data_IF_646443543357
#
_entry.id   IF_646443543357
#
_cell.length_a   1.000
_cell.length_b   1.000
_cell.length_c   1.000
_cell.angle_alpha   90.00
_cell.angle_beta   90.00
_cell.angle_gamma   90.00
#
_symmetry.space_group_name_H-M   'P 1'
#
loop_
_entity.id
_entity.type
_entity.pdbx_description
1 polymer ?
#
# COMPACT_ATOMS: atom_id res chain seq x y z
N UNK A 1 25.69 -8.61 2.60
CA UNK A 1 24.19 -8.06 1.78
C UNK A 1 22.81 -8.62 2.10
N UNK A 2 21.84 -8.36 2.89
CA UNK A 2 20.81 -8.55 2.83
C UNK A 2 19.79 -8.16 1.78
N UNK A 3 19.21 -9.46 1.21
CA UNK A 3 18.03 -8.99 0.35
C UNK A 3 17.25 -8.31 0.64
N UNK A 4 16.90 -7.73 -0.56
CA UNK A 4 15.40 -6.77 -0.06
C UNK A 4 14.02 -7.53 -0.05
N UNK A 5 13.54 -7.22 0.89
CA UNK A 5 12.56 -8.44 1.38
C UNK A 5 11.27 -7.55 0.79
N UNK A 6 10.22 -8.36 -0.65
CA UNK A 6 8.68 -7.54 -0.72
C UNK A 6 7.63 -8.55 -0.32
N UNK A 7 6.58 -7.62 0.22
CA UNK A 7 5.20 -8.34 0.42
C UNK A 7 4.42 -7.47 0.01
N UNK A 8 3.61 -8.31 -1.04
CA UNK A 8 2.63 -8.09 -1.73
C UNK A 8 1.49 -8.01 -0.82
N UNK A 9 0.26 -6.77 -0.65
CA UNK A 9 -1.72 -7.31 -0.30
C UNK A 9 -1.88 -6.67 -1.07
N UNK A 10 -3.03 -7.26 -1.16
CA UNK A 10 -4.45 -7.51 -2.20
C UNK A 10 -5.23 -6.70 -0.99
N UNK A 11 -6.02 -5.90 -1.37
CA UNK A 11 -7.37 -4.90 -0.85
C UNK A 11 -7.79 -4.15 -1.92
N UNK A 12 -8.97 -3.67 -1.40
CA UNK A 12 -9.84 -2.77 -2.12
C UNK A 12 -9.69 -1.81 -2.23
N UNK A 13 -10.34 -1.09 -3.90
CA UNK A 13 -9.87 0.46 -3.83
C UNK A 13 -11.52 1.10 -3.82
N UNK A 14 -12.66 0.00 -2.86
CA UNK A 14 -13.51 0.48 -2.38
C UNK A 14 -13.91 1.36 -1.07
N UNK A 15 -14.43 2.79 -1.22
CA UNK A 15 -14.88 3.15 -0.13
C UNK A 15 -15.90 2.44 1.12
N UNK A 16 -16.76 1.81 0.37
CA UNK A 16 -17.74 1.22 0.61
C UNK A 16 -17.17 -0.38 0.87
N UNK A 17 -16.80 -0.55 2.25
CA UNK A 17 -15.76 -1.92 2.78
C UNK A 17 -15.93 -1.26 4.43
N UNK A 18 -16.44 -2.50 5.34
CA UNK A 18 -16.45 -1.99 6.77
C UNK A 18 -15.29 -2.01 7.23
N UNK A 19 -14.96 -1.10 8.16
CA UNK A 19 -13.81 -0.60 8.77
C UNK A 19 -12.95 -1.65 9.27
N UNK A 20 -13.43 -2.58 9.79
CA UNK A 20 -12.49 -3.94 9.68
C UNK A 20 -11.44 -4.13 8.97
N UNK A 21 -11.60 -4.06 7.97
CA UNK A 21 -10.55 -4.44 6.68
C UNK A 21 -9.31 -3.36 6.64
N UNK A 22 -10.12 -2.45 6.98
CA UNK A 22 -9.05 -1.33 7.05
C UNK A 22 -7.98 -1.08 8.21
N UNK A 23 -8.77 -1.38 9.22
CA UNK A 23 -7.97 -1.68 11.04
C UNK A 23 -6.58 -2.83 10.31
N UNK A 24 -7.20 -3.88 9.82
CA UNK A 24 -6.59 -5.24 9.76
C UNK A 24 -5.29 -4.96 8.74
N UNK A 25 -5.46 -4.40 7.49
CA UNK A 25 -4.36 -4.14 6.22
C UNK A 25 -3.66 -2.97 7.50
N UNK A 26 -3.82 -1.76 7.47
CA UNK A 26 -3.04 -1.02 9.06
C UNK A 26 -2.15 -1.80 10.02
N UNK A 27 -2.61 -2.71 10.45
CA UNK A 27 -1.68 -3.80 11.30
C UNK A 27 -1.07 -4.81 10.45
N UNK A 28 -1.24 -5.35 9.32
CA UNK A 28 -0.45 -5.82 8.31
C UNK A 28 0.78 -5.45 8.28
N UNK A 29 0.24 -4.08 7.76
CA UNK A 29 1.18 -3.10 7.26
C UNK A 29 2.24 -2.55 8.35
N UNK A 30 1.60 -2.24 9.26
CA UNK A 30 2.82 -1.86 10.20
C UNK A 30 3.74 -2.63 10.71
N UNK A 31 3.18 -3.98 11.02
CA UNK A 31 4.10 -5.41 11.81
C UNK A 31 5.13 -5.33 9.83
N UNK A 32 4.56 -5.26 9.00
CA UNK A 32 5.24 -6.02 7.68
C UNK A 32 6.60 -4.47 7.62
N UNK A 33 6.39 -3.10 7.84
CA UNK A 33 7.18 -2.04 7.68
C UNK A 33 8.20 -2.55 9.56
N UNK A 34 8.02 -2.52 10.21
CA UNK A 34 8.78 -2.67 11.02
C UNK A 34 9.98 -4.55 10.88
N UNK A 35 9.28 -5.04 9.96
CA UNK A 35 10.04 -5.79 9.40
C UNK A 35 11.36 -5.59 8.69
N UNK A 36 11.12 -4.29 7.88
CA UNK A 36 11.72 -3.71 7.39
C UNK A 36 11.50 -4.55 5.88
N UNK A 37 9.68 -4.60 5.52
CA UNK A 37 9.62 -5.36 4.34
C UNK A 37 9.31 -4.11 3.17
N UNK A 38 9.58 -3.97 1.85
CA UNK A 38 8.91 -3.03 0.89
C UNK A 38 7.67 -3.97 0.72
N UNK A 39 6.56 -2.68 0.87
CA UNK A 39 5.17 -2.81 0.60
C UNK A 39 5.28 -2.61 -0.87
N UNK A 40 4.37 -3.35 -1.52
CA UNK A 40 3.87 -3.81 -2.70
C UNK A 40 2.08 -3.64 -2.32
N UNK A 41 1.34 -2.78 -3.60
CA UNK A 41 0.02 -2.79 -3.62
C UNK A 41 -0.67 -2.07 -4.87
N UNK A 42 -1.75 -1.89 -4.78
CA UNK A 42 -2.40 -1.46 -5.78
C UNK A 42 -2.01 0.20 -5.95
N UNK A 43 -1.68 1.21 -5.08
CA UNK A 43 -1.15 2.20 -4.91
C UNK A 43 -1.90 3.33 -4.89
N UNK A 44 -3.69 2.93 -4.97
CA UNK A 44 -4.56 4.14 -5.27
C UNK A 44 -5.17 4.56 -3.31
N UNK A 45 -5.01 5.97 -3.61
CA UNK A 45 -5.66 6.76 -2.60
C UNK A 45 -6.79 6.19 -1.76
N UNK A 46 -7.71 5.11 -2.62
CA UNK A 46 -8.88 4.82 -2.17
C UNK A 46 -8.99 3.92 -1.59
N UNK A 47 -10.04 4.01 -0.69
CA UNK A 47 -10.73 2.32 0.36
C UNK A 47 -10.00 1.82 1.46
N UNK A 48 -9.22 0.37 1.28
CA UNK A 48 -8.42 0.03 1.57
C UNK A 48 -6.71 -0.21 1.26
N UNK A 49 -6.47 0.18 -0.12
CA UNK A 49 -5.39 0.81 -0.79
C UNK A 49 -5.04 1.85 0.16
N UNK A 50 -5.67 3.10 -0.09
CA UNK A 50 -5.23 4.22 1.04
C UNK A 50 -5.10 4.13 2.27
N UNK A 51 -5.45 3.42 3.02
CA UNK A 51 -5.21 2.98 4.29
C UNK A 51 -3.89 2.09 4.60
N UNK A 52 -3.87 1.25 3.77
CA UNK A 52 -2.11 0.69 3.68
C UNK A 52 -1.33 1.76 2.99
N UNK A 53 -1.52 2.61 2.33
CA UNK A 53 -0.51 3.57 1.61
C UNK A 53 -0.23 5.01 2.92
N UNK A 54 -1.60 4.96 3.35
CA UNK A 54 -0.97 5.93 4.67
C UNK A 54 0.33 5.16 5.94
N UNK A 55 -0.64 4.16 5.95
CA UNK A 55 0.09 3.54 7.03
C UNK A 55 1.78 3.36 6.61
N UNK A 56 2.01 3.45 5.30
CA UNK A 56 3.08 2.67 4.97
C UNK A 56 4.33 4.29 4.95
N UNK A 57 3.90 5.38 4.81
CA UNK A 57 4.37 6.72 5.17
C UNK A 57 4.34 6.91 6.39
N UNK A 58 3.14 6.78 7.25
CA UNK A 58 3.34 6.80 8.56
C UNK A 58 4.35 5.87 9.76
N UNK A 59 4.99 4.63 8.85
CA UNK A 59 6.64 3.88 9.37
C UNK A 59 7.10 4.05 8.70
N UNK A 60 7.48 4.85 8.09
CA UNK A 60 8.70 5.43 7.10
C UNK A 60 8.71 4.19 6.39
N UNK A 61 8.11 3.08 6.19
CA UNK A 61 8.35 2.05 5.26
C UNK A 61 8.64 2.52 3.63
N UNK A 62 9.13 1.90 2.69
CA UNK A 62 9.01 2.08 1.16
C UNK A 62 7.62 1.39 0.74
N UNK A 63 7.21 1.92 -0.04
CA UNK A 63 5.63 1.54 -1.16
C UNK A 63 6.08 1.65 -2.84
N UNK A 64 5.80 0.66 -3.48
CA UNK A 64 5.63 0.13 -4.23
C UNK A 64 3.88 0.19 -4.74
N UNK A 65 3.96 1.25 -6.00
CA UNK A 65 2.02 0.97 -6.36
C UNK A 65 2.36 0.29 -8.14
N UNK A 66 1.30 -0.80 -7.78
CA UNK A 66 1.01 -1.25 -9.05
C UNK A 66 -0.23 -0.85 -9.43
N UNK A 67 -0.34 0.10 -10.58
CA UNK A 67 -1.27 0.86 -10.67
C UNK A 67 -2.35 0.70 -12.72
N UNK A 68 -3.46 -0.20 -12.85
CA UNK A 68 -3.72 0.58 -14.62
C UNK A 68 -3.34 2.26 -14.92
N UNK A 69 -3.31 2.16 -15.89
CA UNK A 69 -2.93 3.79 -16.64
C UNK A 69 -4.30 4.27 -16.24
N UNK A 70 -5.25 3.95 -16.52
CA UNK A 70 -7.08 4.34 -16.19
C UNK A 70 -7.14 5.50 -14.69
N UNK A 71 -6.31 4.67 -14.09
CA UNK A 71 -6.45 4.83 -12.59
C UNK A 71 -5.66 6.45 -11.94
N UNK A 72 -4.61 6.60 -12.55
CA UNK A 72 -3.88 7.58 -12.39
C UNK A 72 -4.51 8.93 -11.63
N UNK A 73 -5.54 9.29 -12.00
CA UNK A 73 -6.21 10.08 -10.94
C UNK A 73 -6.39 9.80 -9.83
N UNK A 74 -6.53 8.32 -9.06
CA UNK A 74 -6.20 7.82 -7.94
C UNK A 74 -4.89 7.53 -7.54
N UNK A 75 -4.00 7.87 -7.97
CA UNK A 75 -2.26 7.57 -7.60
C UNK A 75 -2.52 8.36 -6.03
N UNK A 76 -1.80 7.10 -5.00
CA UNK A 76 -1.06 8.01 -3.76
C UNK A 76 0.17 8.73 -4.32
N UNK A 77 0.20 9.75 -3.59
CA UNK A 77 1.18 10.35 -3.73
C UNK A 77 2.29 10.57 -3.34
N UNK A 78 2.71 10.17 -2.14
CA UNK A 78 3.55 9.26 -1.23
C UNK A 78 3.89 7.96 -1.48
N UNK A 79 4.10 7.26 -3.03
CA UNK A 79 4.61 6.24 -3.30
C UNK A 79 5.88 6.24 -4.17
N UNK A 80 7.10 5.67 -3.33
CA UNK A 80 8.62 5.34 -3.90
C UNK A 80 8.72 5.21 -5.28
N UNK A 81 8.01 3.93 -6.12
CA UNK A 81 7.99 3.88 -7.07
C UNK A 81 6.56 3.23 -7.56
N UNK A 82 6.03 3.59 -9.09
CA UNK A 82 5.24 3.42 -9.28
C UNK A 82 5.04 2.50 -10.73
N UNK A 83 4.94 1.11 -10.75
CA UNK A 83 4.61 0.28 -11.83
C UNK A 83 3.14 0.30 -12.72
N UNK A 84 3.33 0.84 -14.13
CA UNK A 84 1.94 1.23 -14.65
C UNK A 84 2.15 -0.17 -15.40
N UNK A 85 0.60 -0.24 -15.46
CA UNK A 85 0.16 -1.61 -16.52
C UNK A 85 -1.13 -1.22 -17.32
#
# INVERSE_FOLDING_TARGET
>A
MNEERKIVIYCSASYDIDQKYNQAAREVTRAACSFGYTIVSGGAIKGTMGAIADEVVRCGGRHIGVLPRFMEEFKFPGLDQVIWT
#
